data_IF_263486206064
#
_entry.id   IF_263486206064
#
_cell.length_a   1.000
_cell.length_b   1.000
_cell.length_c   1.000
_cell.angle_alpha   90.00
_cell.angle_beta   90.00
_cell.angle_gamma   90.00
#
_symmetry.space_group_name_H-M   'P 1'
#
loop_
_entity.id
_entity.type
_entity.pdbx_description
1 polymer ?
#
# COMPACT_ATOMS: atom_id res chain seq x y z
N UNK A 1 -10.46 22.69 25.67
CA UNK A 1 -11.23 23.98 25.31
C UNK A 1 -10.98 24.49 26.74
N UNK A 2 -9.81 25.66 26.62
CA UNK A 2 -9.57 26.61 27.97
C UNK A 2 -10.03 27.87 27.29
N UNK A 3 -11.27 28.47 27.01
CA UNK A 3 -11.86 29.92 27.21
C UNK A 3 -10.60 30.46 28.26
N UNK A 4 -10.68 31.68 27.24
CA UNK A 4 -10.31 32.42 28.54
C UNK A 4 -11.73 33.47 28.47
N UNK A 5 -12.25 33.86 29.73
CA UNK A 5 -13.34 35.09 29.05
C UNK A 5 -13.87 34.86 28.06
N UNK A 6 -14.44 33.64 27.37
CA UNK A 6 -14.90 33.65 26.45
C UNK A 6 -14.40 34.23 25.05
N UNK A 7 -13.49 34.90 24.64
CA UNK A 7 -12.47 34.97 24.11
C UNK A 7 -11.19 34.18 23.35
N UNK A 8 -11.07 34.09 22.16
CA UNK A 8 -9.15 33.10 21.46
C UNK A 8 -8.76 33.59 22.22
N UNK A 9 -7.61 32.68 23.10
CA UNK A 9 -6.52 32.81 23.40
C UNK A 9 -5.63 34.10 22.47
N UNK A 10 -5.42 33.94 21.28
CA UNK A 10 -4.81 34.82 20.49
C UNK A 10 -5.38 36.65 20.71
N UNK A 11 -6.72 37.17 20.65
CA UNK A 11 -7.39 37.75 21.25
C UNK A 11 -7.03 39.01 22.72
N UNK A 12 -6.58 37.72 23.94
CA UNK A 12 -6.05 38.09 24.95
C UNK A 12 -5.24 38.96 25.06
N UNK A 13 -4.98 39.36 26.62
CA UNK A 13 -4.01 40.62 26.53
C UNK A 13 -2.86 39.42 27.29
N UNK A 14 -1.70 40.36 27.29
CA UNK A 14 -0.59 39.09 27.66
C UNK A 14 -0.65 38.96 29.27
N UNK A 15 -1.18 39.40 30.01
CA UNK A 15 -1.27 39.34 31.18
C UNK A 15 -2.17 38.39 31.76
N UNK A 16 -3.06 37.32 30.76
CA UNK A 16 -3.92 36.50 30.87
C UNK A 16 -2.92 35.28 30.20
N UNK A 17 -2.33 35.64 29.15
CA UNK A 17 -1.38 34.68 28.74
C UNK A 17 -0.36 34.24 29.20
N UNK A 18 0.35 34.95 30.59
CA UNK A 18 1.05 34.92 31.50
C UNK A 18 0.66 34.31 32.39
N UNK A 19 -0.69 34.39 32.99
CA UNK A 19 -1.83 33.80 34.09
C UNK A 19 -1.47 32.55 33.70
N UNK A 20 -1.92 31.80 32.31
CA UNK A 20 -1.91 30.50 32.02
C UNK A 20 -0.77 29.90 32.26
N UNK A 21 0.39 30.53 31.61
CA UNK A 21 1.80 30.11 31.69
C UNK A 21 2.15 30.05 33.11
N UNK A 22 2.04 30.73 34.49
CA UNK A 22 2.08 30.52 35.61
C UNK A 22 1.02 29.51 36.00
N UNK A 23 0.08 29.40 35.46
CA UNK A 23 -0.60 28.13 36.04
C UNK A 23 -0.81 26.60 35.50
N UNK A 24 0.30 26.50 34.48
CA UNK A 24 0.49 25.61 33.79
C UNK A 24 1.55 25.20 34.07
N UNK A 25 2.63 26.14 34.96
CA UNK A 25 4.07 25.83 35.06
C UNK A 25 4.75 25.60 33.65
N UNK A 26 4.56 26.33 32.66
CA UNK A 26 4.78 26.24 31.66
C UNK A 26 5.94 26.97 31.68
N UNK A 27 6.80 27.47 31.00
CA UNK A 27 8.26 28.56 30.93
C UNK A 27 8.59 29.10 29.46
N UNK A 28 7.38 28.82 28.72
CA UNK A 28 7.64 29.24 27.09
C UNK A 28 6.46 28.96 26.70
N UNK A 29 6.12 29.63 25.98
CA UNK A 29 4.99 30.02 25.04
C UNK A 29 5.30 29.61 23.39
N UNK A 30 4.67 28.59 23.28
CA UNK A 30 5.13 28.31 21.28
C UNK A 30 3.61 27.94 20.24
N UNK A 31 4.16 29.59 19.49
CA UNK A 31 2.88 29.44 18.69
C UNK A 31 3.42 28.80 17.34
N UNK A 32 2.08 28.01 16.91
CA UNK A 32 2.93 27.33 15.67
C UNK A 32 1.19 27.78 14.79
N UNK A 33 1.89 27.69 13.21
CA UNK A 33 1.37 28.42 12.32
C UNK A 33 1.54 27.67 10.60
N UNK A 34 1.39 27.77 9.41
CA UNK A 34 1.75 27.55 8.34
C UNK A 34 2.79 27.87 7.73
N UNK A 35 3.09 29.52 8.73
CA UNK A 35 4.92 29.85 8.35
C UNK A 35 5.98 29.39 9.20
N UNK A 36 5.71 28.52 10.29
CA UNK A 36 6.37 27.99 11.11
C UNK A 36 6.38 28.26 12.57
N UNK A 37 7.37 28.06 13.49
CA UNK A 37 7.42 28.16 15.41
C UNK A 37 7.41 29.45 14.92
N UNK A 38 6.86 29.55 16.56
CA UNK A 38 7.82 30.80 17.03
C UNK A 38 7.50 30.74 18.61
N UNK A 39 9.02 30.85 19.51
CA UNK A 39 9.08 30.54 20.90
C UNK A 39 9.43 31.72 21.63
N UNK A 40 8.43 31.83 22.37
CA UNK A 40 8.13 32.83 23.89
C UNK A 40 8.94 32.69 24.79
N UNK A 41 9.68 32.92 25.47
CA UNK A 41 9.82 32.84 26.74
C UNK A 41 9.26 33.55 28.07
N UNK A 42 8.92 33.69 28.86
CA UNK A 42 7.91 34.32 30.24
C UNK A 42 8.58 35.51 30.05
N UNK A 43 10.05 35.60 30.58
CA UNK A 43 10.66 37.03 30.08
C UNK A 43 10.20 38.08 29.45
N UNK A 44 10.15 37.22 27.71
CA UNK A 44 9.99 38.32 26.51
C UNK A 44 8.61 38.75 26.65
N UNK A 45 7.71 38.25 27.41
CA UNK A 45 6.44 38.36 27.63
C UNK A 45 6.01 39.75 28.45
N UNK A 46 6.34 39.30 29.84
CA UNK A 46 6.84 40.09 30.59
C UNK A 46 7.93 41.75 30.09
N UNK A 47 8.57 41.72 29.68
CA UNK A 47 9.34 42.43 29.06
C UNK A 47 8.34 43.62 28.11
N UNK A 48 7.53 43.17 27.33
CA UNK A 48 7.03 43.21 26.26
C UNK A 48 5.66 43.77 26.85
N UNK A 49 5.02 43.23 28.08
CA UNK A 49 4.11 44.02 28.58
C UNK A 49 4.37 45.37 29.55
N UNK A 50 5.26 44.86 30.35
CA UNK A 50 5.88 46.44 30.68
C UNK A 50 6.07 47.65 29.92
N UNK A 51 6.46 47.38 28.47
CA UNK A 51 6.39 48.37 27.85
C UNK A 51 5.25 48.98 27.10
N UNK A 52 3.88 47.68 26.77
CA UNK A 52 2.93 48.07 26.68
C UNK A 52 1.89 47.27 27.30
N UNK A 53 1.45 47.83 28.15
CA UNK A 53 0.20 46.61 29.52
C UNK A 53 -1.19 46.45 28.56
N UNK A 54 -1.74 47.03 27.57
CA UNK A 54 -2.75 46.59 26.79
C UNK A 54 -2.13 45.99 25.72
N UNK A 55 -1.10 45.53 25.60
CA UNK A 55 -0.91 44.95 24.62
C UNK A 55 -1.45 42.85 23.92
N UNK A 56 -1.94 42.80 23.07
CA UNK A 56 -2.33 41.64 22.89
C UNK A 56 -1.59 40.69 22.25
N UNK A 57 -2.10 39.43 22.44
CA UNK A 57 -0.97 38.14 22.09
C UNK A 57 -0.81 38.43 20.32
N UNK A 58 -1.48 38.69 19.72
CA UNK A 58 -1.93 38.46 18.24
C UNK A 58 -0.77 39.42 17.94
N UNK A 59 -1.27 41.27 18.38
CA UNK A 59 -0.35 42.07 17.46
C UNK A 59 1.70 41.52 18.19
N UNK A 60 2.06 40.79 19.18
CA UNK A 60 3.55 40.38 19.75
C UNK A 60 3.43 39.87 18.69
N UNK A 61 2.95 38.51 18.27
CA UNK A 61 2.48 37.64 17.25
C UNK A 61 3.51 38.37 15.80
N UNK A 62 2.53 39.65 15.46
CA UNK A 62 2.81 39.93 14.14
C UNK A 62 4.14 40.27 14.21
N UNK A 63 4.48 41.41 15.43
CA UNK A 63 5.86 41.77 15.57
C UNK A 63 7.12 41.36 15.46
N UNK A 64 6.86 39.86 15.86
CA UNK A 64 7.99 38.82 15.81
C UNK A 64 7.87 37.81 14.71
N UNK A 65 7.26 37.71 13.54
CA UNK A 65 6.94 36.99 12.67
C UNK A 65 7.75 36.99 12.04
N UNK A 66 8.94 37.76 11.77
CA UNK A 66 10.83 37.52 11.14
C UNK A 66 11.44 36.73 12.25
N UNK A 67 11.24 36.08 13.29
CA UNK A 67 11.66 35.36 14.18
C UNK A 67 11.20 33.67 14.19
N UNK A 68 10.46 33.86 13.48
CA UNK A 68 10.12 32.39 12.96
C UNK A 68 10.40 31.74 12.56
N UNK A 69 11.03 30.49 13.14
CA UNK A 69 11.79 29.03 12.45
C UNK A 69 11.08 27.96 11.83
N UNK A 70 11.95 27.24 11.20
CA UNK A 70 10.87 25.99 11.00
C UNK A 70 10.94 24.78 11.96
N UNK A 71 12.29 25.12 12.88
CA UNK A 71 12.56 24.16 13.67
C UNK A 71 12.32 24.74 15.01
N UNK A 72 12.01 23.93 16.37
CA UNK A 72 12.23 24.62 17.27
C UNK A 72 13.17 24.96 17.71
N UNK A 73 14.13 25.98 18.79
CA UNK A 73 15.61 26.32 19.03
C UNK A 73 15.88 25.26 20.29
N UNK A 74 17.50 24.84 20.37
CA UNK A 74 17.48 23.42 20.92
C UNK A 74 17.21 24.40 22.42
N UNK A 75 16.26 23.86 23.52
CA UNK A 75 16.15 23.79 24.76
C UNK A 75 16.84 22.82 25.41
N UNK A 76 17.71 23.28 26.22
CA UNK A 76 18.67 21.89 26.49
C UNK A 76 18.34 21.29 27.43
N UNK A 77 17.04 21.57 28.33
CA UNK A 77 15.82 20.58 29.26
C UNK A 77 14.79 20.26 28.63
N UNK A 78 14.28 19.45 29.74
CA UNK A 78 12.38 19.24 29.49
C UNK A 78 11.91 20.15 29.93
N UNK A 79 11.33 21.34 29.01
CA UNK A 79 10.98 22.47 29.47
C UNK A 79 9.17 22.09 29.38
N UNK A 80 8.49 22.46 30.09
CA UNK A 80 6.51 22.11 30.38
C UNK A 80 7.17 23.63 29.15
N UNK A 81 6.12 23.10 27.74
CA UNK A 81 5.85 24.10 26.89
C UNK A 81 4.25 24.50 26.93
N UNK A 82 3.99 25.62 26.33
CA UNK A 82 2.26 25.60 26.20
C UNK A 82 2.40 25.98 24.76
N UNK A 83 1.82 24.91 24.06
CA UNK A 83 1.38 25.36 22.22
C UNK A 83 0.01 25.59 22.37
N UNK A 84 0.28 27.15 21.00
CA UNK A 84 -0.85 27.63 20.78
C UNK A 84 -0.74 27.26 19.36
N UNK A 85 -2.02 26.31 18.94
CA UNK A 85 -2.14 25.94 17.66
C UNK A 85 -3.53 26.13 16.80
N UNK A 86 -3.42 27.93 16.36
CA UNK A 86 -4.93 28.46 15.94
C UNK A 86 -5.70 28.90 17.02
N UNK A 87 -6.87 28.34 17.73
CA UNK A 87 -7.32 28.67 18.42
C UNK A 87 -7.07 27.66 19.84
N UNK A 88 -6.49 26.78 19.57
CA UNK A 88 -6.01 25.29 20.42
C UNK A 88 -5.12 25.29 21.48
N UNK A 89 -5.05 25.35 22.89
CA UNK A 89 -3.92 25.34 23.70
C UNK A 89 -3.91 23.96 24.15
N UNK A 90 -2.56 23.46 24.04
CA UNK A 90 -1.95 22.33 24.34
C UNK A 90 -0.70 22.30 25.22
N UNK A 91 -0.70 21.86 26.67
CA UNK A 91 0.74 21.49 27.16
C UNK A 91 1.72 20.23 26.97
N UNK A 92 2.73 20.58 26.58
CA UNK A 92 3.20 19.62 26.05
C UNK A 92 4.96 20.14 26.67
N UNK A 93 5.89 18.56 26.94
CA UNK A 93 7.19 18.83 26.66
C UNK A 93 7.55 18.92 25.86
N UNK A 94 9.03 19.71 25.66
CA UNK A 94 10.11 20.32 24.77
C UNK A 94 10.10 18.93 23.57
N UNK A 95 10.12 17.79 24.03
CA UNK A 95 10.56 16.41 23.56
C UNK A 95 9.46 16.08 22.89
N UNK A 96 7.92 16.17 23.10
CA UNK A 96 6.58 15.60 22.52
C UNK A 96 6.88 16.77 21.03
N UNK A 97 7.31 18.06 21.16
CA UNK A 97 7.15 19.09 20.77
C UNK A 97 8.34 18.84 19.14
N UNK A 98 9.34 18.27 19.60
CA UNK A 98 10.55 17.75 18.66
C UNK A 98 9.87 16.24 17.85
N UNK A 99 9.08 15.50 18.17
CA UNK A 99 8.84 14.58 17.72
C UNK A 99 7.41 15.19 16.50
N UNK A 100 8.11 14.73 15.02
CA UNK A 100 6.90 15.24 14.20
C UNK A 100 5.57 14.48 14.72
N UNK A 101 4.93 15.89 14.91
CA UNK A 101 3.82 15.43 15.45
C UNK A 101 2.65 15.31 14.39
N UNK A 102 1.93 14.03 14.71
CA UNK A 102 0.75 13.94 14.12
C UNK A 102 -0.21 15.19 15.18
N UNK A 103 -0.47 15.78 14.16
CA UNK A 103 -1.25 16.82 14.51
C UNK A 103 -2.58 15.92 15.25
N UNK A 104 -3.09 15.97 15.76
CA UNK A 104 -4.86 16.22 16.62
C UNK A 104 -5.33 17.22 15.17
N UNK A 105 -6.47 17.17 14.72
CA UNK A 105 -7.22 17.36 13.57
C UNK A 105 -6.80 18.45 12.19
N UNK A 106 -5.91 17.22 11.94
CA UNK A 106 -5.90 16.80 10.09
C UNK A 106 -6.32 15.74 9.39
N UNK A 107 -6.65 14.79 10.62
CA UNK A 107 -7.27 13.56 9.59
C UNK A 107 -8.76 13.37 9.89
N UNK A 108 -8.99 12.78 9.14
CA UNK A 108 -10.37 12.26 9.52
C UNK A 108 -10.85 11.69 10.76
N UNK A 109 -11.77 11.95 11.20
CA UNK A 109 -12.42 11.01 12.52
C UNK A 109 -12.43 9.73 12.51
N UNK A 110 -12.71 8.88 11.35
CA UNK A 110 -12.46 7.46 10.71
C UNK A 110 -11.03 7.35 10.18
N UNK A 111 -9.78 7.87 10.64
CA UNK A 111 -8.61 7.42 9.64
C UNK A 111 -8.18 6.16 11.01
N UNK A 112 -8.37 6.16 11.75
CA UNK A 112 -8.19 4.96 12.61
C UNK A 112 -9.06 3.68 12.80
N UNK A 113 -9.49 3.76 11.65
CA UNK A 113 -10.62 2.54 11.36
C UNK A 113 -9.79 1.50 10.83
N UNK A 114 -10.43 0.18 10.78
CA UNK A 114 -9.59 -1.23 10.96
C UNK A 114 -9.67 -1.55 9.10
N UNK A 115 -9.11 -0.59 8.20
CA UNK A 115 -8.69 -0.66 7.01
C UNK A 115 -7.91 -0.15 6.47
N UNK A 116 -6.68 -0.74 5.78
CA UNK A 116 -5.81 0.20 5.16
C UNK A 116 -5.74 1.26 4.16
N UNK A 117 -5.58 2.43 4.97
CA UNK A 117 -5.82 3.23 4.44
C UNK A 117 -4.75 4.04 3.79
N UNK A 118 -4.65 5.16 2.73
CA UNK A 118 -3.13 5.19 2.61
C UNK A 118 -3.44 7.35 2.19
N UNK A 119 -3.35 8.24 2.45
CA UNK A 119 -3.35 9.83 2.72
C UNK A 119 -1.92 10.19 1.22
N UNK A 120 -2.93 10.71 0.47
CA UNK A 120 -1.88 11.59 -0.59
C UNK A 120 -1.87 12.65 -0.72
N UNK A 121 -0.88 13.46 0.08
CA UNK A 121 -0.38 15.29 -0.65
C UNK A 121 0.79 15.45 -1.21
N UNK A 122 1.00 16.43 -1.55
CA UNK A 122 1.94 16.81 -3.04
C UNK A 122 3.09 16.01 -2.41
N UNK A 123 3.39 16.17 -1.28
CA UNK A 123 4.92 16.48 -1.15
C UNK A 123 4.94 15.13 0.37
N UNK A 124 4.37 14.11 0.45
CA UNK A 124 3.73 13.61 1.66
C UNK A 124 2.98 12.50 1.73
N UNK A 125 3.04 11.23 1.98
CA UNK A 125 2.36 10.22 2.21
C UNK A 125 2.23 9.58 3.88
N UNK A 126 1.02 8.96 4.07
CA UNK A 126 0.42 8.96 5.53
C UNK A 126 0.22 7.66 5.25
N UNK A 127 0.26 6.94 6.11
CA UNK A 127 -0.64 5.51 6.56
C UNK A 127 -1.18 5.29 7.99
N UNK A 128 -2.38 4.86 7.41
CA UNK A 128 -3.32 4.13 8.80
C UNK A 128 -2.67 3.29 9.72
N UNK A 129 -2.34 2.95 10.80
CA UNK A 129 -1.90 1.99 11.43
C UNK A 129 -2.31 0.66 11.04
N UNK A 130 -3.12 0.25 10.40
CA UNK A 130 -3.33 -0.81 9.61
C UNK A 130 -2.87 -1.10 8.06
N UNK A 131 -2.71 0.15 7.28
CA UNK A 131 -2.13 0.13 6.45
C UNK A 131 -0.84 0.02 6.15
N UNK A 132 -0.17 0.37 7.58
CA UNK A 132 1.69 0.36 7.92
C UNK A 132 1.91 -1.12 8.11
N UNK A 133 0.77 -2.30 9.14
CA UNK A 133 0.67 -3.24 9.23
C UNK A 133 0.70 -4.49 8.08
N UNK A 134 0.09 -3.92 6.79
CA UNK A 134 -0.36 -5.11 5.60
C UNK A 134 0.93 -4.27 4.44
N UNK A 135 0.95 -3.22 4.41
CA UNK A 135 2.19 -2.49 3.24
C UNK A 135 3.02 -1.90 4.54
N UNK A 136 4.49 -2.43 4.86
CA UNK A 136 5.62 -1.75 5.41
C UNK A 136 6.37 -1.18 4.72
N UNK A 137 6.55 -1.18 3.69
CA UNK A 137 7.46 -0.51 2.32
C UNK A 137 6.58 0.76 1.59
N UNK A 138 6.21 1.69 3.04
CA UNK A 138 5.54 2.96 2.48
C UNK A 138 5.82 3.83 1.46
N UNK A 139 7.40 3.99 1.23
CA UNK A 139 7.23 5.12 0.01
C UNK A 139 7.30 4.25 -1.54
N UNK A 140 7.61 2.91 -1.48
CA UNK A 140 7.51 2.57 -2.73
C UNK A 140 5.51 2.50 -2.64
N UNK A 141 4.82 2.29 -1.91
CA UNK A 141 3.07 2.15 -2.06
C UNK A 141 2.67 3.71 -2.50
N UNK A 142 3.26 4.19 -1.87
CA UNK A 142 3.09 5.66 -2.20
C UNK A 142 3.55 6.13 -3.40
N UNK A 143 4.70 5.45 -3.97
CA UNK A 143 5.19 6.30 -5.47
C UNK A 143 3.92 5.35 -6.42
N UNK A 144 3.83 4.14 -5.91
CA UNK A 144 3.13 3.44 -7.25
C UNK A 144 1.12 3.36 -7.15
N UNK A 145 1.06 3.92 -5.85
CA UNK A 145 -0.89 4.38 -5.54
C UNK A 145 -1.13 5.70 -6.59
N UNK A 146 0.14 6.94 -6.06
CA UNK A 146 0.32 8.08 -7.04
C UNK A 146 0.38 7.67 -8.41
N UNK A 147 1.09 6.97 -9.28
CA UNK A 147 1.44 6.50 -10.22
C UNK A 147 -0.17 6.09 -11.02
N UNK A 148 -0.52 4.72 -10.20
CA UNK A 148 -2.50 4.39 -10.74
C UNK A 148 -3.31 5.51 -10.61
N UNK A 149 -3.19 6.26 -9.86
CA UNK A 149 -4.26 7.70 -9.74
C UNK A 149 -3.95 8.66 -10.58
N UNK A 150 -2.94 8.40 -11.30
CA UNK A 150 -2.50 9.85 -12.06
C UNK A 150 -2.60 9.35 -13.48
N UNK A 151 -2.60 7.89 -13.94
CA UNK A 151 -3.06 7.32 -14.95
C UNK A 151 -4.44 6.92 -15.25
N UNK A 152 -5.01 7.40 -13.99
CA UNK A 152 -6.75 7.20 -13.82
C UNK A 152 -6.70 5.24 -13.88
N UNK A 153 -6.02 4.65 -13.60
CA UNK A 153 -5.79 3.28 -13.24
C UNK A 153 -6.58 2.75 -11.62
N UNK A 154 -7.39 2.67 -11.61
CA UNK A 154 -7.62 1.99 -10.28
C UNK A 154 -7.04 0.76 -9.49
N UNK A 155 -5.49 0.37 -10.39
CA UNK A 155 -5.71 -0.79 -9.86
C UNK A 155 -3.82 -0.52 -9.91
N UNK A 156 -3.60 -1.27 -8.67
CA UNK A 156 -1.71 -0.80 -8.77
C UNK A 156 -1.06 -1.75 -8.51
N UNK A 157 -0.08 -2.35 -9.12
CA UNK A 157 0.70 -3.36 -8.73
C UNK A 157 1.96 -3.37 -8.57
N UNK A 158 2.17 -3.91 -6.86
CA UNK A 158 3.36 -3.35 -6.26
C UNK A 158 4.22 -4.56 -6.00
N UNK A 159 5.84 -4.45 -6.88
CA UNK A 159 6.75 -5.33 -7.08
C UNK A 159 7.06 -5.86 -5.34
N UNK A 160 6.90 -6.98 -5.01
CA UNK A 160 7.36 -7.58 -4.29
C UNK A 160 8.55 -8.19 -3.94
N UNK A 161 9.50 -7.61 -2.91
CA UNK A 161 10.98 -7.45 -2.92
C UNK A 161 11.36 -9.36 -2.36
N UNK A 162 11.56 -10.06 -3.14
CA UNK A 162 11.74 -11.72 -3.04
C UNK A 162 10.28 -12.60 -2.56
N UNK A 163 8.81 -12.40 -3.60
CA UNK A 163 7.64 -13.02 -3.61
C UNK A 163 6.86 -12.70 -5.16
N UNK A 164 5.49 -12.92 -4.69
CA UNK A 164 4.44 -12.80 -5.52
C UNK A 164 4.04 -11.66 -5.49
N UNK A 165 3.60 -10.87 -7.01
CA UNK A 165 3.01 -9.89 -7.24
C UNK A 165 2.19 -8.91 -6.55
N UNK A 166 1.44 -8.54 -5.72
CA UNK A 166 0.68 -7.73 -5.28
C UNK A 166 -0.37 -7.02 -6.04
N UNK A 167 -1.58 -7.52 -6.45
CA UNK A 167 -2.76 -6.03 -7.04
C UNK A 167 -3.66 -5.45 -5.83
N UNK A 168 -2.95 -4.27 -5.99
CA UNK A 168 -4.17 -3.64 -5.20
C UNK A 168 -5.61 -2.56 -6.06
N UNK A 169 -6.54 -2.80 -5.37
CA UNK A 169 -7.83 -2.20 -5.84
C UNK A 169 -7.82 -0.81 -5.29
N UNK A 170 -7.52 0.30 -5.48
CA UNK A 170 -7.60 1.56 -5.19
C UNK A 170 -9.21 2.00 -5.13
N UNK A 171 -9.56 2.56 -3.95
CA UNK A 171 -11.04 2.90 -3.39
C UNK A 171 -10.76 4.18 -3.31
N UNK A 172 -10.78 5.85 -4.31
CA UNK A 172 -10.84 7.04 -3.34
C UNK A 172 -11.84 7.13 -2.68
N UNK A 173 -12.20 7.94 -1.60
CA UNK A 173 -13.21 7.70 -0.18
C UNK A 173 -12.67 9.49 -0.34
N UNK A 174 -11.57 10.36 0.03
CA UNK A 174 -11.85 11.92 -0.48
C UNK A 174 -10.90 12.03 -1.68
N UNK A 175 -10.23 13.55 -1.48
CA UNK A 175 -9.28 13.79 -2.65
C UNK A 175 -8.11 13.40 -2.33
N UNK A 176 -7.90 13.33 -1.05
CA UNK A 176 -6.76 12.76 -0.34
C UNK A 176 -5.95 11.55 -0.16
N UNK A 177 -7.51 10.78 0.06
CA UNK A 177 -7.66 9.48 0.84
C UNK A 177 -8.25 8.24 0.53
N UNK A 178 -7.38 7.27 0.04
CA UNK A 178 -7.65 6.01 -1.00
C UNK A 178 -7.78 4.76 0.11
N UNK A 179 -8.36 4.03 0.31
CA UNK A 179 -8.48 2.73 0.71
C UNK A 179 -7.91 1.89 -0.24
N UNK A 180 -7.03 0.98 0.51
CA UNK A 180 -6.38 -0.16 -0.31
C UNK A 180 -6.79 -1.75 -0.02
N UNK A 181 -7.25 -2.07 -0.90
CA UNK A 181 -7.85 -3.43 -1.24
C UNK A 181 -7.23 -4.35 -1.82
N UNK A 182 -6.61 -5.07 -1.25
CA UNK A 182 -5.81 -6.52 -1.89
C UNK A 182 -6.85 -7.47 -2.51
N UNK A 183 -6.67 -7.45 -3.90
CA UNK A 183 -7.33 -8.32 -4.69
C UNK A 183 -6.74 -9.18 -5.51
N UNK A 184 -5.69 -9.20 -4.81
CA UNK A 184 -4.57 -10.34 -5.57
C UNK A 184 -4.74 -12.34 -5.66
N UNK A 185 -5.54 -12.50 -4.69
CA UNK A 185 -6.31 -13.27 -5.02
C UNK A 185 -7.24 -14.13 -6.18
N UNK A 186 -8.02 -12.53 -6.43
CA UNK A 186 -9.13 -12.71 -6.75
C UNK A 186 -9.13 -12.39 -8.56
N UNK A 187 -7.74 -11.71 -8.78
CA UNK A 187 -6.82 -11.59 -10.25
C UNK A 187 -6.45 -12.78 -10.37
N UNK A 188 -5.24 -13.55 -9.54
CA UNK A 188 -5.02 -15.17 -9.88
C UNK A 188 -6.29 -16.05 -9.84
N UNK A 189 -7.23 -15.71 -9.43
CA UNK A 189 -8.63 -16.95 -9.65
C UNK A 189 -9.10 -16.48 -10.98
N UNK A 190 -9.33 -15.37 -10.88
CA UNK A 190 -10.03 -14.61 -12.80
C UNK A 190 -9.49 -15.32 -13.58
N UNK A 191 -7.80 -15.10 -13.52
CA UNK A 191 -6.81 -15.45 -14.69
C UNK A 191 -7.23 -17.04 -14.46
N UNK A 192 -7.30 -17.77 -13.50
CA UNK A 192 -7.39 -19.24 -13.77
C UNK A 192 -8.76 -19.73 -14.44
N UNK A 193 -9.61 -19.03 -14.65
CA UNK A 193 -10.92 -18.99 -14.77
C UNK A 193 -10.78 -19.00 -16.39
N UNK A 194 -10.59 -17.88 -16.64
CA UNK A 194 -10.03 -17.22 -18.13
C UNK A 194 -9.18 -18.31 -18.90
N UNK A 195 -8.59 -18.92 -18.19
CA UNK A 195 -7.72 -19.52 -18.70
C UNK A 195 -8.56 -21.18 -19.21
N UNK A 196 -9.33 -21.84 -17.84
CA UNK A 196 -9.88 -22.54 -18.58
C UNK A 196 -11.25 -22.98 -19.27
N UNK A 197 -11.92 -21.21 -19.30
CA UNK A 197 -12.80 -21.27 -20.14
C UNK A 197 -12.60 -21.18 -21.62
N UNK A 198 -10.87 -20.57 -21.95
CA UNK A 198 -10.21 -20.56 -23.07
C UNK A 198 -9.79 -21.88 -23.60
N UNK A 199 -9.41 -22.50 -22.74
CA UNK A 199 -8.73 -23.96 -22.99
C UNK A 199 -9.79 -25.20 -23.16
N UNK A 200 -11.00 -24.56 -22.42
CA UNK A 200 -12.47 -25.59 -22.53
C UNK A 200 -11.82 -26.74 -21.60
N UNK A 201 -11.82 -26.72 -19.91
CA UNK A 201 -11.93 -27.62 -19.26
C UNK A 201 -11.81 -28.85 -19.07
N UNK A 202 -13.04 -29.43 -19.57
CA UNK A 202 -14.00 -30.40 -20.00
C UNK A 202 -13.04 -31.60 -21.12
N UNK A 203 -12.46 -30.66 -22.28
CA UNK A 203 -11.68 -31.20 -22.88
C UNK A 203 -9.97 -31.94 -22.86
N UNK A 204 -9.64 -31.00 -21.57
CA UNK A 204 -8.38 -31.36 -21.11
C UNK A 204 -8.85 -32.23 -20.12
N UNK A 205 -10.03 -32.62 -18.86
CA UNK A 205 -10.41 -33.63 -18.76
C UNK A 205 -10.61 -34.44 -19.29
N UNK A 206 -10.91 -34.78 -20.42
CA UNK A 206 -11.17 -35.98 -20.98
C UNK A 206 -10.13 -36.40 -21.86
N UNK A 207 -9.28 -35.48 -22.00
CA UNK A 207 -7.24 -36.10 -22.60
C UNK A 207 -6.94 -36.46 -21.69
N UNK A 208 -7.25 -36.52 -20.40
CA UNK A 208 -6.32 -36.93 -19.13
C UNK A 208 -7.33 -38.29 -19.16
N UNK A 209 -8.16 -38.08 -19.14
CA UNK A 209 -9.12 -39.75 -18.43
C UNK A 209 -8.57 -40.78 -19.52
N UNK A 210 -8.32 -40.09 -20.85
CA UNK A 210 -7.66 -41.20 -21.97
C UNK A 210 -5.44 -41.32 -21.54
N UNK A 211 -5.35 -40.67 -20.35
CA UNK A 211 -3.75 -41.04 -20.53
C UNK A 211 -2.68 -39.91 -21.14
N UNK A 212 -3.60 -39.01 -22.01
CA UNK A 212 -2.23 -38.01 -22.42
C UNK A 212 -2.27 -36.72 -21.01
N UNK A 213 -1.04 -36.40 -21.49
CA UNK A 213 -0.87 -35.45 -20.15
C UNK A 213 -0.39 -33.82 -21.12
N UNK A 214 -1.74 -33.24 -21.00
CA UNK A 214 -1.21 -31.78 -21.49
C UNK A 214 -0.61 -31.04 -20.19
N UNK A 215 0.56 -29.83 -21.55
CA UNK A 215 0.80 -28.93 -20.53
C UNK A 215 0.44 -27.28 -20.88
N UNK A 216 0.66 -26.20 -19.94
CA UNK A 216 0.44 -25.32 -20.20
C UNK A 216 1.49 -24.67 -20.09
N UNK A 217 2.06 -23.63 -20.56
CA UNK A 217 2.91 -22.34 -21.29
C UNK A 217 2.47 -21.25 -21.22
N UNK A 218 3.05 -20.61 -20.79
CA UNK A 218 3.21 -18.93 -20.56
C UNK A 218 3.56 -18.28 -22.34
N UNK A 219 3.18 -17.40 -22.22
CA UNK A 219 3.77 -16.53 -23.33
C UNK A 219 5.22 -16.37 -24.05
N UNK A 220 5.88 -16.21 -23.03
CA UNK A 220 7.08 -15.88 -22.38
C UNK A 220 8.11 -17.88 -22.29
N UNK A 221 7.02 -18.96 -22.69
CA UNK A 221 7.81 -19.88 -22.44
C UNK A 221 8.01 -20.49 -23.68
N UNK A 222 9.60 -21.47 -24.13
CA UNK A 222 9.78 -21.93 -25.37
C UNK A 222 9.01 -23.13 -25.45
N UNK A 223 8.54 -22.94 -26.06
CA UNK A 223 6.91 -24.02 -26.71
C UNK A 223 8.07 -25.40 -27.57
N UNK A 224 7.29 -26.38 -26.53
CA UNK A 224 7.61 -28.14 -27.29
C UNK A 224 7.50 -27.68 -28.48
N UNK A 225 8.45 -28.51 -29.47
CA UNK A 225 8.16 -28.53 -30.94
C UNK A 225 7.14 -30.19 -31.30
N UNK A 226 7.21 -30.97 -30.41
CA UNK A 226 6.71 -32.38 -30.76
C UNK A 226 5.51 -32.07 -30.09
N UNK A 227 4.01 -32.85 -30.69
CA UNK A 227 2.94 -32.99 -30.52
C UNK A 227 1.94 -31.77 -31.00
N UNK A 228 0.73 -31.03 -30.95
CA UNK A 228 0.20 -30.17 -31.38
C UNK A 228 0.24 -29.13 -30.12
N UNK A 229 0.27 -27.93 -30.32
CA UNK A 229 0.51 -26.37 -29.28
C UNK A 229 -1.21 -25.52 -30.15
N UNK A 230 -1.72 -25.22 -28.88
CA UNK A 230 -3.18 -24.75 -29.16
C UNK A 230 -2.74 -23.04 -28.10
N UNK A 231 -2.92 -22.10 -29.51
CA UNK A 231 -2.78 -20.72 -29.06
C UNK A 231 -4.27 -20.53 -27.54
N UNK A 232 -4.53 -20.10 -26.82
CA UNK A 232 -5.40 -19.92 -25.86
C UNK A 232 -5.61 -18.54 -25.60
N UNK A 233 -6.70 -17.89 -26.02
CA UNK A 233 -7.23 -16.85 -26.63
C UNK A 233 -8.54 -16.11 -25.04
N UNK A 234 -8.31 -15.28 -24.61
CA UNK A 234 -9.57 -14.78 -23.89
C UNK A 234 -9.99 -13.13 -24.45
N UNK A 235 -10.96 -13.09 -24.58
CA UNK A 235 -11.36 -11.63 -25.47
C UNK A 235 -10.81 -11.12 -26.46
N UNK A 236 -9.48 -11.77 -27.26
CA UNK A 236 -8.40 -11.49 -28.03
C UNK A 236 -6.90 -11.08 -27.42
N UNK A 237 -6.96 -11.18 -25.87
CA UNK A 237 -5.88 -11.41 -25.49
C UNK A 237 -5.24 -12.70 -25.37
N UNK A 238 -3.51 -12.61 -25.61
CA UNK A 238 -2.90 -14.45 -25.48
C UNK A 238 -2.36 -14.69 -24.00
N UNK A 239 -3.58 -15.69 -23.25
CA UNK A 239 -3.50 -16.16 -22.28
C UNK A 239 -2.32 -17.42 -21.94
N UNK A 240 -2.17 -18.24 -22.92
CA UNK A 240 -0.54 -18.70 -23.38
C UNK A 240 -1.09 -19.92 -23.91
N UNK A 241 -0.50 -21.17 -24.08
CA UNK A 241 -0.51 -22.08 -24.80
C UNK A 241 -0.92 -23.58 -24.46
N UNK A 242 -1.80 -24.43 -24.96
CA UNK A 242 -2.16 -25.91 -24.67
C UNK A 242 -1.28 -26.31 -25.12
N UNK A 243 -0.60 -27.82 -24.69
CA UNK A 243 0.08 -28.51 -25.17
C UNK A 243 0.01 -29.67 -24.97
N UNK A 244 -0.87 -30.35 -26.26
CA UNK A 244 -0.83 -31.50 -26.29
C UNK A 244 -0.13 -32.77 -26.57
N UNK A 245 1.07 -33.73 -26.40
CA UNK A 245 1.88 -34.10 -26.85
C UNK A 245 1.56 -35.27 -27.83
N UNK A 246 1.84 -35.74 -28.91
CA UNK A 246 1.91 -36.43 -29.96
C UNK A 246 2.11 -38.10 -29.06
N UNK A 247 0.93 -39.05 -28.81
CA UNK A 247 1.54 -40.08 -28.25
C UNK A 247 2.44 -40.65 -29.34
N UNK A 248 3.88 -41.06 -28.59
CA UNK A 248 4.53 -42.13 -29.24
C UNK A 248 3.66 -43.35 -29.55
N UNK A 249 4.23 -43.79 -31.32
CA UNK A 249 3.38 -44.61 -31.59
C UNK A 249 4.11 -46.55 -30.74
N UNK A 250 3.14 -46.73 -30.17
CA UNK A 250 3.62 -48.08 -29.28
C UNK A 250 4.09 -48.77 -30.33
N UNK A 251 5.96 -48.59 -30.22
CA UNK A 251 6.93 -49.70 -30.67
C UNK A 251 6.23 -50.81 -30.67
N UNK A 252 6.00 -51.74 -31.84
CA UNK A 252 5.41 -53.37 -31.53
C UNK A 252 6.30 -54.36 -30.84
N UNK A 253 5.78 -54.27 -30.05
CA UNK A 253 6.70 -55.79 -29.10
C UNK A 253 7.49 -56.63 -30.08
N UNK A 254 8.77 -56.48 -29.82
CA UNK A 254 9.69 -57.39 -31.04
C UNK A 254 9.38 -58.99 -29.98
N UNK A 255 8.52 -59.50 -30.79
CA UNK A 255 8.34 -60.79 -30.74
C UNK A 255 9.37 -61.60 -30.83
N UNK A 256 9.82 -62.22 -29.15
CA UNK A 256 11.03 -62.96 -29.13
C UNK A 256 11.51 -63.59 -30.16
N UNK A 257 12.43 -63.83 -30.58
CA UNK A 257 12.87 -65.24 -31.33
C UNK A 257 12.65 -66.29 -30.89
N UNK A 258 11.54 -66.75 -30.77
CA UNK A 258 11.26 -68.14 -30.53
C UNK A 258 11.75 -69.49 -31.36
N UNK A 259 12.97 -69.41 -31.37
CA UNK A 259 13.35 -70.77 -32.02
C UNK A 259 12.48 -71.89 -31.87
N UNK A 260 11.88 -72.55 -33.08
CA UNK A 260 11.09 -73.60 -32.70
C UNK A 260 11.74 -74.22 -34.08
N UNK A 261 12.34 -75.60 -34.23
CA UNK A 261 12.59 -76.48 -34.76
C UNK A 261 11.65 -77.43 -35.42
N UNK A 262 11.32 -76.59 -36.41
CA UNK A 262 10.68 -78.03 -37.37
C UNK A 262 11.66 -79.40 -37.66
N UNK A 263 10.72 -80.04 -37.22
CA UNK A 263 11.45 -81.68 -38.02
C UNK A 263 10.07 -82.24 -38.67
N UNK A 264 9.97 -81.34 -39.63
CA UNK A 264 9.21 -82.28 -40.53
C UNK A 264 9.44 -83.68 -40.79
N UNK A 265 8.66 -84.61 -41.47
CA UNK A 265 7.50 -85.21 -42.69
C UNK A 265 6.84 -85.99 -42.30
N UNK A 266 6.11 -86.84 -42.65
CA UNK A 266 5.26 -86.33 -44.55
C UNK A 266 4.40 -87.39 -44.58
N UNK A 267 3.34 -87.02 -45.29
CA UNK A 267 2.05 -87.45 -46.20
C UNK A 267 1.75 -88.37 -46.12
N UNK A 268 0.04 -88.59 -46.39
CA UNK A 268 -0.53 -88.10 -47.83
C UNK A 268 -1.65 -88.11 -47.73
N UNK A 269 -2.82 -87.51 -48.88
CA UNK A 269 -3.80 -87.40 -49.11
C UNK A 269 -4.07 -88.11 -50.02
N UNK A 270 -5.93 -88.73 -50.16
CA UNK A 270 -6.73 -88.99 -50.86
C UNK A 270 -7.63 -89.70 -50.87
N UNK A 271 -8.97 -88.91 -51.28
CA UNK A 271 -10.38 -89.57 -51.46
C UNK A 271 -10.79 -90.32 -52.03
N UNK A 272 -11.61 -91.18 -51.95
CA UNK A 272 -12.54 -91.71 -53.49
C UNK A 272 -12.63 -93.47 -52.70
N UNK A 273 -13.98 -94.05 -52.22
CA UNK A 273 -15.42 -94.72 -53.19
C UNK A 273 -16.31 -94.39 -51.79
#
# INVERSE_FOLDING_TARGET
MLEVDGSPLLEARLQEVLRHLFRSGADCLVHRNAQGILTLHKDELISSMERDGALRLCDLLARLEDRRGELLPDMGSPERLLLLEGETLSLLMAEELRQPHRTASDLPEWWSVPLPLIRLRKDRAERNETAEAHFPDGESLAREVRGALSSQDLLCHLPARGGEERTLALHPLTEDVVLLEDITADCTAAEELAWWAAVGHSLVERLRQNGIRTGRFSPEDDLPQDGEVISCLWEGDLLGYLHIPCPEPEKPEEAAPGGTKRKTARRRPAAGQ
#
